data_IF_794950097270
#
_entry.id   IF_794950097270
#
_cell.length_a   1.000
_cell.length_b   1.000
_cell.length_c   1.000
_cell.angle_alpha   90.00
_cell.angle_beta   90.00
_cell.angle_gamma   90.00
#
_symmetry.space_group_name_H-M   'P 1'
#
loop_
_entity.id
_entity.type
_entity.pdbx_description
1 polymer ?
#
# COMPACT_ATOMS: atom_id res chain seq x y z
N UNK A 1 -4.34 -15.23 25.65
CA UNK A 1 -3.71 -15.38 24.20
C UNK A 1 -4.01 -14.37 23.33
N UNK A 2 -5.01 -13.02 23.45
CA UNK A 2 -5.19 -11.76 22.98
C UNK A 2 -4.58 -12.17 21.72
N UNK A 3 -5.19 -12.63 20.46
CA UNK A 3 -4.97 -12.42 19.14
C UNK A 3 -5.05 -10.90 19.19
N UNK A 4 -3.22 -10.19 18.45
CA UNK A 4 -3.85 -9.36 18.21
C UNK A 4 -3.76 -8.69 16.80
N UNK A 5 -5.57 -8.57 16.54
CA UNK A 5 -5.81 -8.45 15.27
C UNK A 5 -5.67 -6.76 14.67
N UNK A 6 -4.43 -6.89 14.09
CA UNK A 6 -3.91 -5.67 13.54
C UNK A 6 -5.51 -4.51 12.59
N UNK A 7 -6.14 -4.30 13.20
CA UNK A 7 -7.19 -3.15 13.02
C UNK A 7 -7.35 -2.30 12.08
N UNK A 8 -6.83 -2.75 10.66
CA UNK A 8 -6.99 -2.18 9.77
C UNK A 8 -8.37 -2.61 8.88
N UNK A 9 -8.54 -1.41 8.37
CA UNK A 9 -9.90 -1.68 7.56
C UNK A 9 -10.24 -1.24 6.18
N UNK A 10 -10.87 -1.73 5.03
CA UNK A 10 -11.21 -1.44 3.82
C UNK A 10 -11.94 -0.11 4.03
N UNK A 11 -11.68 0.95 3.54
CA UNK A 11 -12.66 2.08 3.38
C UNK A 11 -13.87 1.61 2.42
N UNK A 12 -15.14 1.91 3.28
CA UNK A 12 -15.94 1.87 2.18
C UNK A 12 -15.90 3.19 0.91
N UNK A 13 -16.17 3.18 -0.35
CA UNK A 13 -15.76 4.27 -1.67
C UNK A 13 -17.21 5.46 -1.03
N UNK A 14 -18.14 5.44 -0.40
CA UNK A 14 -18.99 6.07 0.00
C UNK A 14 -18.13 7.34 1.60
N UNK A 15 -17.72 6.19 2.44
CA UNK A 15 -17.25 6.98 3.50
C UNK A 15 -15.94 7.99 3.60
N UNK A 16 -15.95 9.16 3.81
CA UNK A 16 -15.37 10.21 4.05
C UNK A 16 -14.39 10.04 5.38
N UNK A 17 -13.49 9.93 5.44
CA UNK A 17 -12.53 10.15 6.70
C UNK A 17 -11.24 11.11 6.86
N UNK A 18 -11.79 12.03 7.49
CA UNK A 18 -10.90 13.13 7.92
C UNK A 18 -10.05 12.81 8.77
N UNK A 19 -8.55 13.35 8.09
CA UNK A 19 -6.92 12.30 8.40
C UNK A 19 -6.46 12.69 9.31
N UNK A 20 -6.92 14.38 9.35
CA UNK A 20 -6.16 15.11 10.79
C UNK A 20 -7.14 14.86 11.73
N UNK A 21 -8.54 14.82 11.60
CA UNK A 21 -9.05 14.67 12.92
C UNK A 21 -8.90 13.19 13.44
N UNK A 22 -8.56 12.29 12.15
CA UNK A 22 -8.65 11.03 13.04
C UNK A 22 -6.94 10.46 13.27
N UNK A 23 -6.38 10.76 12.73
CA UNK A 23 -5.25 10.65 13.03
C UNK A 23 -3.92 11.55 13.37
N UNK A 24 -5.01 12.46 14.44
CA UNK A 24 -4.49 13.96 14.99
C UNK A 24 -3.54 13.80 15.99
N UNK A 25 -3.54 14.93 16.42
CA UNK A 25 -1.98 14.86 17.88
C UNK A 25 -1.92 13.57 18.66
N UNK A 26 -2.96 13.53 18.87
CA UNK A 26 -2.80 11.70 19.46
C UNK A 26 -2.87 10.45 18.92
N UNK A 27 -2.49 9.99 17.58
CA UNK A 27 -2.88 9.13 17.20
C UNK A 27 -2.00 8.38 15.65
N UNK A 28 -0.57 9.34 15.91
CA UNK A 28 0.57 9.99 15.43
C UNK A 28 1.15 8.03 14.79
N UNK A 29 0.78 7.23 15.68
CA UNK A 29 1.19 5.64 14.98
C UNK A 29 0.63 4.91 14.05
N UNK A 30 -1.07 6.00 13.66
CA UNK A 30 -1.63 5.26 12.39
C UNK A 30 -1.51 6.00 11.35
N UNK A 31 -1.63 5.50 10.04
CA UNK A 31 -1.69 5.72 8.45
C UNK A 31 -2.87 5.15 7.40
N UNK A 32 -3.20 6.11 6.63
CA UNK A 32 -3.72 5.44 5.89
C UNK A 32 -2.61 4.74 4.52
N UNK A 33 -3.54 3.98 4.08
CA UNK A 33 -2.33 3.25 2.78
C UNK A 33 -3.53 3.57 1.85
N UNK A 34 -3.20 4.24 0.62
CA UNK A 34 -3.91 4.10 -1.01
C UNK A 34 -3.16 3.28 -1.45
N UNK A 35 -4.11 1.96 -1.53
CA UNK A 35 -3.42 0.63 -2.74
C UNK A 35 -4.31 0.65 -4.33
N UNK A 36 -3.24 0.69 -4.68
CA UNK A 36 -3.74 0.64 -6.64
C UNK A 36 -3.84 -0.93 -6.44
N UNK A 37 -4.23 -1.23 -7.33
CA UNK A 37 -4.52 -3.07 -7.12
C UNK A 37 -5.16 -3.56 -8.63
N UNK A 38 -4.87 -4.76 -8.95
CA UNK A 38 -5.63 -5.39 -10.51
C UNK A 38 -5.44 -4.77 -11.69
N UNK A 39 -4.86 -3.79 -11.97
CA UNK A 39 -3.82 -3.15 -12.91
C UNK A 39 -2.54 -3.59 -13.37
N UNK A 40 -2.04 -3.57 -14.46
CA UNK A 40 -0.61 -3.78 -15.18
C UNK A 40 -0.01 -2.33 -15.22
N UNK A 41 1.53 -2.48 -15.12
CA UNK A 41 2.03 -1.74 -15.59
C UNK A 41 2.11 -0.88 -17.39
N UNK A 42 2.72 -0.42 -17.94
CA UNK A 42 2.74 0.10 -19.16
C UNK A 42 3.93 -0.64 -19.33
N UNK A 43 4.80 -0.71 -20.81
CA UNK A 43 6.12 -0.80 -20.72
C UNK A 43 7.01 0.38 -20.84
N UNK A 44 8.31 0.84 -20.38
CA UNK A 44 9.24 2.13 -20.53
C UNK A 44 9.24 2.12 -21.95
N UNK A 45 9.58 3.44 -22.25
CA UNK A 45 9.46 4.54 -21.51
C UNK A 45 7.98 5.43 -21.55
N UNK A 46 7.98 5.96 -20.05
CA UNK A 46 6.49 6.69 -20.18
C UNK A 46 5.24 5.94 -19.04
N UNK A 47 5.42 5.02 -18.05
CA UNK A 47 5.18 4.17 -17.47
C UNK A 47 3.67 4.81 -16.93
N UNK A 48 2.71 3.92 -17.59
CA UNK A 48 1.43 4.32 -16.24
C UNK A 48 1.15 3.05 -16.03
N UNK A 49 -0.16 2.60 -14.86
CA UNK A 49 -0.61 2.28 -14.22
C UNK A 49 -1.60 1.45 -14.87
N UNK A 50 -2.25 0.78 -15.40
CA UNK A 50 -3.14 0.79 -16.22
C UNK A 50 -4.78 -0.40 -16.09
N UNK A 51 -6.03 -0.37 -15.86
CA UNK A 51 -6.93 -1.13 -15.85
C UNK A 51 -6.91 -1.22 -14.48
N UNK A 52 -6.32 -1.05 -13.07
CA UNK A 52 -6.39 -0.98 -11.76
C UNK A 52 -7.83 0.02 -11.12
N UNK A 53 -7.62 -0.54 -9.97
CA UNK A 53 -8.61 -0.12 -8.84
C UNK A 53 -7.74 0.61 -7.79
N UNK A 54 -8.50 1.70 -7.50
CA UNK A 54 -7.84 2.92 -6.08
C UNK A 54 -9.26 2.12 -4.92
N UNK A 55 -8.52 1.68 -3.74
CA UNK A 55 -9.06 1.38 -2.45
C UNK A 55 -8.22 2.46 -1.33
N UNK A 56 -8.40 2.52 -0.25
CA UNK A 56 -8.36 2.93 0.87
C UNK A 56 -8.14 1.93 2.34
N UNK A 57 -6.84 2.14 2.78
CA UNK A 57 -6.94 0.66 3.96
C UNK A 57 -6.72 1.88 5.00
N UNK A 58 -7.13 1.82 6.13
CA UNK A 58 -7.25 2.53 6.99
C UNK A 58 -6.88 2.03 8.74
N UNK A 59 -6.54 2.80 9.53
CA UNK A 59 -5.74 2.28 11.18
C UNK A 59 -4.73 1.43 10.81
N UNK A 60 -3.46 1.73 9.74
CA UNK A 60 -2.76 0.87 9.66
C UNK A 60 -1.68 1.60 10.97
N UNK A 61 -1.66 0.24 12.13
CA UNK A 61 -0.35 1.36 12.96
C UNK A 61 1.10 0.72 12.11
N UNK A 62 1.78 1.86 12.48
CA UNK A 62 3.03 1.94 11.60
C UNK A 62 4.34 1.20 12.21
N UNK A 63 4.33 0.48 14.12
CA UNK A 63 4.84 -0.16 14.51
C UNK A 63 4.37 -1.54 13.92
N UNK A 64 3.76 -2.26 13.71
CA UNK A 64 3.21 -3.33 13.33
C UNK A 64 2.95 -3.81 12.04
N UNK A 65 3.16 -2.77 10.97
CA UNK A 65 2.75 -2.76 9.65
C UNK A 65 4.23 -3.74 8.91
N UNK A 66 3.83 -4.81 8.25
CA UNK A 66 4.71 -6.03 8.00
C UNK A 66 4.63 -6.56 6.30
N UNK A 67 5.22 -7.25 5.73
CA UNK A 67 4.94 -7.79 4.62
C UNK A 67 3.75 -8.81 5.14
N UNK A 68 3.87 -9.23 6.42
CA UNK A 68 2.52 -10.34 6.43
C UNK A 68 1.45 -9.56 6.84
N UNK A 69 1.28 -8.49 7.18
CA UNK A 69 0.07 -7.46 7.38
C UNK A 69 -0.49 -7.02 5.80
N UNK A 70 0.58 -6.82 5.11
CA UNK A 70 0.31 -6.60 3.62
C UNK A 70 -0.09 -7.42 2.92
N UNK A 71 0.57 -8.67 3.32
CA UNK A 71 -0.30 -9.92 2.32
C UNK A 71 -1.60 -10.45 2.72
N UNK A 72 -2.09 -10.32 4.36
CA UNK A 72 -3.44 -10.35 4.58
C UNK A 72 -4.38 -9.27 3.94
N UNK A 73 -3.55 -8.62 3.87
CA UNK A 73 -4.70 -7.21 3.42
C UNK A 73 -5.10 -7.47 1.49
N UNK A 74 -3.75 -8.17 1.09
CA UNK A 74 -3.82 -8.64 -0.75
C UNK A 74 -4.64 -9.71 -0.40
N UNK A 75 -4.58 -10.57 0.42
CA UNK A 75 -5.81 -12.05 0.54
C UNK A 75 -7.35 -11.11 0.74
N UNK A 76 -7.55 -10.16 1.35
CA UNK A 76 -8.49 -10.10 1.57
C UNK A 76 -9.50 -8.89 0.41
N UNK A 77 -8.67 -8.66 -0.35
CA UNK A 77 -9.59 -7.96 -2.07
C UNK A 77 -9.29 -9.47 -2.76
N UNK A 78 -8.81 -10.66 -2.44
CA UNK A 78 -8.78 -12.05 -3.18
C UNK A 78 -7.89 -12.23 -3.98
N UNK A 79 -6.80 -11.77 -4.13
CA UNK A 79 -5.29 -12.21 -4.32
C UNK A 79 -4.37 -13.06 -3.90
N UNK A 80 -3.57 -13.54 -4.75
CA UNK A 80 -3.12 -14.83 -4.10
C UNK A 80 -1.40 -14.19 -3.99
N UNK A 81 -0.79 -14.17 -3.08
CA UNK A 81 0.24 -13.45 -2.74
C UNK A 81 1.52 -14.07 -3.40
N UNK A 82 1.59 -15.17 -3.78
CA UNK A 82 2.37 -16.17 -4.37
C UNK A 82 2.69 -15.47 -5.89
N UNK A 83 1.17 -14.88 -6.44
CA UNK A 83 1.93 -14.28 -8.02
C UNK A 83 1.54 -13.05 -7.91
N UNK A 84 1.20 -12.13 -6.64
CA UNK A 84 1.22 -10.57 -6.82
C UNK A 84 2.14 -10.05 -6.12
N UNK A 85 2.83 -9.45 -7.27
CA UNK A 85 4.08 -8.11 -7.02
C UNK A 85 3.69 -6.88 -6.34
N UNK A 86 3.94 -6.72 -5.36
CA UNK A 86 4.23 -5.07 -4.76
C UNK A 86 5.29 -4.20 -4.93
N UNK A 87 4.71 -2.80 -5.07
CA UNK A 87 5.68 -1.80 -5.37
C UNK A 87 4.94 -0.75 -4.40
N UNK A 88 6.33 0.27 -4.43
CA UNK A 88 5.77 1.55 -3.50
C UNK A 88 6.10 2.42 -4.46
N UNK A 89 5.64 3.54 -4.37
CA UNK A 89 5.71 4.95 -4.80
C UNK A 89 5.88 6.17 -3.64
N UNK A 90 7.17 6.84 -3.59
CA UNK A 90 7.30 7.64 -2.51
C UNK A 90 7.42 8.73 -3.39
N UNK A 91 6.27 9.95 -2.95
CA UNK A 91 6.07 11.30 -3.57
C UNK A 91 5.13 10.90 -5.07
N UNK A 92 4.93 11.90 -5.62
CA UNK A 92 4.65 11.65 -7.08
C UNK A 92 5.38 11.77 -8.27
N UNK A 93 6.41 11.04 -7.55
CA UNK A 93 7.53 10.76 -8.73
C UNK A 93 7.24 9.70 -10.26
N UNK A 94 7.71 9.79 -11.17
CA UNK A 94 7.54 9.23 -12.19
C UNK A 94 7.51 7.82 -12.40
N UNK A 95 6.72 7.17 -12.40
CA UNK A 95 6.91 5.08 -12.21
C UNK A 95 7.96 4.81 -13.20
N UNK A 96 8.46 5.26 -13.89
CA UNK A 96 9.96 5.02 -14.68
C UNK A 96 10.73 5.16 -13.59
N UNK A 97 10.90 6.22 -12.67
CA UNK A 97 11.91 6.30 -11.19
C UNK A 97 11.41 6.30 -10.50
N UNK A 98 10.22 6.68 -9.83
CA UNK A 98 9.94 6.03 -8.50
C UNK A 98 9.59 4.78 -8.13
N UNK A 99 9.14 3.71 -8.83
CA UNK A 99 8.60 2.57 -7.89
C UNK A 99 10.00 1.72 -7.33
N UNK A 100 9.72 1.46 -6.32
CA UNK A 100 10.60 0.12 -5.52
C UNK A 100 9.41 -0.92 -5.31
N UNK A 101 10.30 -1.82 -5.48
CA UNK A 101 9.96 -3.40 -5.43
C UNK A 101 9.44 -3.28 -4.22
N UNK A 102 8.72 -4.43 -3.35
CA UNK A 102 8.74 -4.52 -1.86
C UNK A 102 8.59 -5.71 -1.67
N UNK A 103 9.94 -6.42 -1.91
CA UNK A 103 10.20 -7.89 -1.56
C UNK A 103 10.60 -8.56 -0.63
N UNK A 104 11.28 -7.84 0.48
CA UNK A 104 11.60 -8.06 1.83
C UNK A 104 11.26 -6.84 2.86
N UNK A 105 11.22 -7.33 4.13
CA UNK A 105 10.77 -6.47 5.47
C UNK A 105 11.34 -5.28 5.57
N UNK A 106 13.20 -4.78 4.66
CA UNK A 106 13.80 -3.47 5.41
C UNK A 106 12.69 -2.95 4.02
N UNK A 107 12.27 -2.81 2.93
CA UNK A 107 11.73 -2.41 1.83
C UNK A 107 9.87 -1.48 2.61
N UNK A 108 9.44 -2.38 3.29
CA UNK A 108 8.65 -2.30 4.39
C UNK A 108 8.73 -1.05 5.03
N UNK A 109 9.54 -1.54 5.68
CA UNK A 109 10.55 -0.47 6.96
C UNK A 109 10.63 0.86 6.34
N UNK A 110 11.22 0.75 5.23
CA UNK A 110 12.08 2.19 4.55
C UNK A 110 10.48 2.80 3.90
N UNK A 111 9.86 2.30 3.61
CA UNK A 111 8.56 3.07 3.37
C UNK A 111 7.94 3.97 4.43
N UNK A 112 7.86 2.49 5.42
CA UNK A 112 7.19 3.64 6.64
C UNK A 112 7.60 4.65 7.34
N UNK A 113 9.15 4.84 7.05
CA UNK A 113 10.08 5.65 7.38
C UNK A 113 9.78 6.99 6.88
N UNK A 114 9.31 6.78 5.33
CA UNK A 114 9.32 7.70 4.23
C UNK A 114 8.06 8.24 4.48
N UNK A 115 7.13 7.59 4.99
CA UNK A 115 5.87 8.18 4.44
C UNK A 115 5.27 8.27 5.91
N UNK A 116 4.86 9.80 5.62
CA UNK A 116 4.22 10.20 6.96
C UNK A 116 2.74 10.93 6.25
N UNK A 117 2.34 10.96 4.80
CA UNK A 117 1.67 11.84 4.13
C UNK A 117 1.07 11.25 2.58
N UNK A 118 2.13 10.75 1.70
CA UNK A 118 1.77 10.35 0.55
C UNK A 118 2.40 9.45 -0.42
N UNK A 119 2.32 8.63 0.51
CA UNK A 119 3.13 7.00 0.00
C UNK A 119 1.92 6.35 -0.80
N UNK A 120 1.89 5.53 -1.77
CA UNK A 120 1.12 4.74 -2.69
C UNK A 120 1.83 3.98 -3.02
N UNK A 121 1.05 2.85 -2.79
CA UNK A 121 1.36 1.02 -3.07
C UNK A 121 0.75 0.98 -4.10
N UNK A 122 1.19 -0.39 -5.20
CA UNK A 122 0.80 -0.61 -6.42
C UNK A 122 1.06 -2.22 -6.54
N UNK A 123 0.21 -2.97 -6.88
CA UNK A 123 0.01 -4.06 -6.99
C UNK A 123 -0.18 -5.10 -7.87
N UNK A 124 0.71 -5.68 -9.31
CA UNK A 124 0.50 -6.34 -10.01
C UNK A 124 0.76 -8.07 -10.23
N UNK A 125 -0.38 -8.70 -11.13
CA UNK A 125 0.69 -9.91 -11.19
C UNK A 125 1.31 -10.44 -12.29
N UNK A 126 1.98 -9.01 -12.92
CA UNK A 126 3.03 -9.25 -14.09
C UNK A 126 4.12 -8.70 -12.98
N UNK A 127 5.17 -9.93 -13.05
CA UNK A 127 6.50 -8.89 -12.79
C UNK A 127 7.07 -8.45 -13.64
N UNK A 128 7.33 -6.46 -13.24
CA UNK A 128 8.34 -5.82 -13.76
C UNK A 128 9.77 -6.16 -14.11
N UNK A 129 9.90 -5.45 -15.11
CA UNK A 129 11.66 -5.63 -15.53
C UNK A 129 12.06 -7.51 -15.45
N UNK A 130 11.43 -8.24 -16.75
CA UNK A 130 12.38 -9.01 -17.45
C UNK A 130 13.07 -8.52 -18.87
#
# INVERSE_FOLDING_TARGET
MASESSLWVVRNTSDYLDLYDTYGWDNKNYFTMMLHHGGNFEYYPNRDYDGGKIDYIDFIEVETFSPKVFQSILTSFGYDVETTYAYSLVSFSPLDVGLNKLAYWNDFINFVKKVKTEGFFLCSTSLFGA
#
